data_IF_633803551773
#
_entry.id   IF_633803551773
#
_cell.length_a   1.000
_cell.length_b   1.000
_cell.length_c   1.000
_cell.angle_alpha   90.00
_cell.angle_beta   90.00
_cell.angle_gamma   90.00
#
_symmetry.space_group_name_H-M   'P 1'
#
loop_
_entity.id
_entity.type
_entity.pdbx_description
1 polymer ?
#
# COMPACT_ATOMS: atom_id res chain seq x y z
N UNK A 1 2.35 -17.17 1.93
CA UNK A 1 2.10 -17.44 3.55
C UNK A 1 1.20 -16.35 4.06
N UNK A 2 0.99 -16.64 5.15
CA UNK A 2 0.41 -15.43 6.03
C UNK A 2 1.08 -14.31 6.68
N UNK A 3 0.90 -13.57 6.28
CA UNK A 3 1.41 -11.99 7.08
C UNK A 3 1.26 -11.93 7.99
N UNK A 4 -0.30 -11.83 8.75
CA UNK A 4 -0.85 -11.75 9.88
C UNK A 4 -2.44 -10.63 9.32
N UNK A 5 -2.89 -10.38 10.23
CA UNK A 5 -3.81 -9.26 10.17
C UNK A 5 -3.66 -7.70 10.23
N UNK A 6 -4.18 -6.97 9.42
CA UNK A 6 -3.72 -5.95 8.86
C UNK A 6 -5.11 -4.49 9.15
N UNK A 7 -4.83 -3.62 9.67
CA UNK A 7 -5.82 -2.65 9.08
C UNK A 7 -5.46 -1.85 7.56
N UNK A 8 -6.60 -1.96 6.62
CA UNK A 8 -6.51 -1.11 5.63
C UNK A 8 -7.24 0.09 5.57
N UNK A 9 -6.47 0.82 5.04
CA UNK A 9 -6.68 2.06 4.72
C UNK A 9 -6.68 2.66 2.85
N UNK A 10 -7.27 3.85 2.92
CA UNK A 10 -7.32 3.94 1.44
C UNK A 10 -6.51 5.86 1.39
N UNK A 11 -5.51 5.52 0.63
CA UNK A 11 -5.08 7.26 0.52
C UNK A 11 -5.21 7.77 -1.00
N UNK A 12 -5.47 8.86 -1.99
CA UNK A 12 -5.98 9.05 -2.84
C UNK A 12 -4.95 10.43 -3.40
N UNK A 13 -4.94 10.65 -4.68
CA UNK A 13 -4.04 11.44 -5.41
C UNK A 13 -4.02 12.99 -5.05
N UNK A 14 -5.00 13.53 -4.43
CA UNK A 14 -4.98 15.19 -3.82
C UNK A 14 -5.70 15.08 -2.25
N UNK A 15 -4.78 13.99 -1.28
CA UNK A 15 -4.71 14.03 -0.06
C UNK A 15 -3.79 14.83 0.57
N UNK A 16 -2.76 14.96 -0.44
CA UNK A 16 -1.39 15.72 0.09
C UNK A 16 -0.91 16.35 -0.95
N UNK A 17 0.51 16.89 -0.59
CA UNK A 17 1.19 17.56 -1.91
C UNK A 17 1.76 17.26 -2.97
N UNK A 18 2.06 15.78 -2.46
CA UNK A 18 2.57 14.43 -3.11
C UNK A 18 1.71 13.33 -4.41
N UNK A 19 0.50 13.90 -3.87
CA UNK A 19 -0.26 13.48 -4.87
C UNK A 19 -0.30 11.75 -5.39
N UNK A 20 0.57 11.62 -6.49
CA UNK A 20 0.91 9.76 -7.23
C UNK A 20 1.92 9.91 -7.33
N UNK A 21 3.03 10.85 -6.72
CA UNK A 21 4.41 9.92 -6.06
C UNK A 21 4.36 8.79 -5.30
N UNK A 22 4.98 8.10 -5.62
CA UNK A 22 5.86 6.98 -4.78
C UNK A 22 7.16 6.76 -4.06
N UNK A 23 7.28 5.95 -3.20
CA UNK A 23 8.85 5.62 -2.72
C UNK A 23 9.47 5.09 -3.32
N UNK A 24 9.17 4.01 -3.89
CA UNK A 24 9.77 3.38 -4.49
C UNK A 24 9.16 2.53 -6.04
N UNK A 25 9.93 2.39 -7.44
CA UNK A 25 11.10 2.95 -7.60
C UNK A 25 11.08 4.52 -6.86
N UNK A 26 12.20 5.17 -6.70
CA UNK A 26 12.09 6.21 -6.34
C UNK A 26 12.98 7.15 -7.72
N UNK A 27 12.56 6.88 -9.04
CA UNK A 27 12.93 7.29 -10.36
C UNK A 27 12.50 8.36 -10.72
N UNK A 28 11.21 9.25 -9.89
CA UNK A 28 10.45 10.86 -10.79
C UNK A 28 9.70 10.11 -11.68
N UNK A 29 9.94 8.71 -12.36
CA UNK A 29 8.41 8.54 -13.45
C UNK A 29 7.65 7.58 -13.13
N UNK A 30 7.87 6.60 -11.99
CA UNK A 30 6.90 5.65 -11.49
C UNK A 30 5.55 6.83 -10.78
N UNK A 31 4.51 6.23 -10.73
CA UNK A 31 3.54 6.95 -10.26
C UNK A 31 2.43 5.80 -9.87
N UNK A 32 1.97 6.26 -8.71
CA UNK A 32 0.61 5.45 -7.46
C UNK A 32 -0.44 4.66 -9.06
N UNK A 33 -0.73 3.23 -9.05
CA UNK A 33 -1.42 3.04 -9.71
C UNK A 33 -2.73 2.30 -8.67
N UNK A 34 -3.94 2.93 -8.77
CA UNK A 34 -5.31 2.43 -8.28
C UNK A 34 -5.31 0.50 -8.54
N UNK A 35 -5.54 -0.44 -7.88
CA UNK A 35 -5.19 -1.77 -8.06
C UNK A 35 -4.02 -2.23 -8.31
N UNK A 36 -3.17 -1.53 -7.47
CA UNK A 36 -2.07 -1.84 -7.91
C UNK A 36 -1.12 -1.50 -6.63
N UNK A 37 -0.89 0.09 -6.41
CA UNK A 37 -0.06 0.43 -5.56
C UNK A 37 -0.55 0.36 -3.89
N UNK A 38 0.38 -0.30 -3.00
CA UNK A 38 0.11 0.31 -1.29
C UNK A 38 1.22 0.92 -0.89
N UNK A 39 0.82 1.57 0.27
CA UNK A 39 1.91 2.25 1.09
C UNK A 39 1.77 1.47 2.67
N UNK A 40 2.88 1.00 3.24
CA UNK A 40 3.42 -0.16 4.29
C UNK A 40 4.39 0.29 4.95
N UNK A 41 4.61 -0.47 5.91
CA UNK A 41 5.53 -0.19 6.60
C UNK A 41 6.51 -1.13 6.30
N UNK A 42 8.02 -0.38 5.89
CA UNK A 42 8.80 -1.31 5.23
C UNK A 42 9.78 -2.29 6.02
N UNK A 43 9.60 -1.76 7.38
CA UNK A 43 10.31 -2.91 8.35
C UNK A 43 9.34 -4.03 8.47
N UNK A 44 8.16 -4.56 7.90
CA UNK A 44 7.51 -5.58 8.25
C UNK A 44 7.52 -5.83 6.67
N UNK A 45 7.01 -5.24 5.51
CA UNK A 45 6.98 -5.41 4.15
C UNK A 45 7.33 -4.91 3.37
N UNK A 46 8.93 -5.92 3.15
CA UNK A 46 9.73 -4.46 2.30
C UNK A 46 9.37 -4.15 0.94
N UNK A 47 9.78 -2.70 0.23
CA UNK A 47 9.30 -2.78 -1.03
C UNK A 47 9.67 -3.68 -2.41
N UNK A 48 8.64 -3.54 -3.40
CA UNK A 48 8.46 -4.90 -4.13
C UNK A 48 7.95 -5.79 -3.86
N UNK A 49 7.34 -6.47 -2.47
CA UNK A 49 7.37 -7.87 -1.87
C UNK A 49 5.40 -7.41 -2.48
N UNK A 50 5.57 -7.98 -3.30
CA UNK A 50 3.58 -8.65 -3.39
C UNK A 50 2.71 -9.04 -2.71
N UNK A 51 1.60 -8.66 -2.06
CA UNK A 51 0.88 -9.06 -1.02
C UNK A 51 -0.62 -9.64 -1.70
N UNK A 52 -1.39 -10.32 -1.04
CA UNK A 52 -2.88 -10.31 -1.64
C UNK A 52 -3.86 -9.81 -0.54
N UNK A 53 -4.65 -9.53 -0.45
CA UNK A 53 -5.89 -8.55 0.50
C UNK A 53 -7.07 -9.08 -0.39
N UNK A 54 -7.62 -9.33 0.25
CA UNK A 54 -9.15 -9.75 -0.20
C UNK A 54 -9.52 -10.61 -1.51
N UNK A 55 -8.54 -11.76 -1.76
CA UNK A 55 -8.39 -12.13 -3.47
C UNK A 55 -7.54 -11.30 -4.26
N UNK A 56 -7.10 -9.84 -4.21
CA UNK A 56 -6.53 -9.09 -5.14
C UNK A 56 -5.06 -8.83 -4.75
N UNK A 57 -4.44 -8.98 -5.70
CA UNK A 57 -2.89 -8.50 -6.04
C UNK A 57 -2.47 -6.99 -5.78
N UNK A 58 -1.21 -6.73 -4.19
CA UNK A 58 -1.20 -5.60 -4.57
C UNK A 58 0.82 -5.29 -4.52
N UNK A 59 1.07 -4.43 -5.05
CA UNK A 59 2.81 -4.55 -4.45
C UNK A 59 3.08 -2.98 -3.95
N UNK A 60 4.26 -3.39 -2.83
CA UNK A 60 4.16 -2.61 -1.92
C UNK A 60 5.56 -1.42 -2.51
N UNK A 61 5.24 -0.16 -2.61
CA UNK A 61 6.16 1.05 -3.98
C UNK A 61 5.71 1.75 -2.76
N UNK A 62 5.02 2.37 -1.58
CA UNK A 62 5.12 3.45 -1.10
C UNK A 62 5.11 3.65 0.32
N UNK A 63 5.05 4.36 1.05
CA UNK A 63 4.89 4.50 2.73
C UNK A 63 4.38 5.90 2.74
N UNK A 64 3.85 5.65 4.33
CA UNK A 64 3.36 7.03 5.01
C UNK A 64 3.53 7.13 6.48
N UNK A 65 4.03 8.32 7.06
CA UNK A 65 4.40 8.49 8.03
C UNK A 65 3.33 7.99 8.87
N UNK A 66 1.75 7.75 8.74
CA UNK A 66 0.69 7.46 9.42
C UNK A 66 0.83 5.98 9.41
N UNK A 67 1.78 4.81 8.25
CA UNK A 67 1.71 3.93 7.58
C UNK A 67 2.95 2.68 8.23
N UNK A 68 2.55 2.71 9.55
CA UNK A 68 3.35 2.22 10.75
C UNK A 68 3.01 0.84 11.53
N UNK A 69 3.53 -0.49 11.31
CA UNK A 69 3.19 -1.62 12.13
C UNK A 69 2.51 -1.68 11.18
N UNK A 70 1.04 -2.96 11.19
CA UNK A 70 0.49 -3.60 10.93
C UNK A 70 -0.79 -3.09 10.32
N UNK A 71 -0.30 -2.00 9.34
CA UNK A 71 -1.38 -0.91 8.34
C UNK A 71 -1.03 -0.86 6.75
N UNK A 72 -1.65 -1.17 5.86
CA UNK A 72 -1.65 -0.97 4.98
C UNK A 72 -2.50 0.12 4.13
N UNK A 73 -1.82 1.21 3.33
CA UNK A 73 -2.97 2.09 3.08
C UNK A 73 -2.86 1.80 1.47
N UNK A 74 -3.98 1.64 0.67
CA UNK A 74 -4.16 1.39 -0.77
C UNK A 74 -4.61 2.39 -1.42
N UNK A 75 -3.92 2.78 -2.32
CA UNK A 75 -4.10 3.77 -3.33
C UNK A 75 -5.20 3.78 -4.16
N UNK A 76 -6.01 5.02 -4.02
CA UNK A 76 -6.94 5.06 -5.09
C UNK A 76 -7.28 6.79 -6.02
N UNK A 77 -7.93 6.67 -6.68
CA UNK A 77 -7.65 8.26 -7.76
C UNK A 77 -8.80 9.01 -7.65
N UNK A 78 -9.42 8.58 -6.11
CA UNK A 78 -10.89 9.04 -5.17
C UNK A 78 -10.82 9.49 -4.20
N UNK A 79 -11.10 9.57 -3.55
CA UNK A 79 -11.50 9.93 -1.86
C UNK A 79 -12.17 8.60 -1.52
N UNK A 80 -12.13 7.71 -0.44
CA UNK A 80 -12.76 6.84 0.19
C UNK A 80 -11.98 6.60 1.74
N UNK A 81 -13.42 6.72 2.31
CA UNK A 81 -12.90 6.93 3.34
C UNK A 81 -14.15 5.15 4.05
N UNK A 82 -13.05 4.13 3.87
CA UNK A 82 -13.32 2.77 4.31
C UNK A 82 -12.11 2.11 5.26
N UNK A 83 -12.37 1.74 6.22
CA UNK A 83 -11.45 1.05 7.13
C UNK A 83 -11.66 -0.80 7.70
N UNK A 84 -11.35 -1.37 7.36
CA UNK A 84 -11.48 -2.53 7.80
C UNK A 84 -10.16 -3.56 8.04
N UNK A 85 -9.91 -4.34 9.11
CA UNK A 85 -9.02 -5.43 9.58
C UNK A 85 -9.01 -6.65 8.33
N UNK A 86 -8.10 -7.10 7.96
CA UNK A 86 -8.02 -8.49 7.14
C UNK A 86 -6.57 -9.37 7.29
N UNK A 87 -6.63 -10.73 6.83
CA UNK A 87 -5.29 -11.65 6.79
C UNK A 87 -4.62 -10.92 5.28
N UNK A 88 -3.50 -10.76 5.32
CA UNK A 88 -2.76 -10.07 4.21
C UNK A 88 -1.87 -11.23 3.91
N UNK A 89 -1.28 -11.92 3.20
CA UNK A 89 -0.55 -12.73 1.91
C UNK A 89 0.72 -12.27 1.72
N UNK A 90 1.88 -12.46 2.19
CA UNK A 90 3.12 -11.98 1.21
C UNK A 90 3.10 -13.26 0.50
N UNK A 91 3.24 -13.39 -0.90
CA UNK A 91 3.71 -13.77 -1.86
C UNK A 91 5.44 -14.09 -1.74
N UNK A 92 5.97 -14.90 -2.18
CA UNK A 92 7.42 -15.39 -2.17
C UNK A 92 7.48 -15.35 -3.60
N UNK A 93 8.45 -13.99 -3.88
CA UNK A 93 8.40 -14.49 -6.03
C UNK A 93 9.58 -16.04 -5.94
#
# INVERSE_FOLDING_TARGET
MSCGDFKITYYWIGEDEYNDTIASPCDGKHKAIAGHTIAVDTNIIPYGTRVMINNHIYTAEDCGGAVKGNVIDIYTTTPKDVTYNTEVFVLMK
#
